data_IF_303822009654
#
_entry.id   IF_303822009654
#
_cell.length_a   1.000
_cell.length_b   1.000
_cell.length_c   1.000
_cell.angle_alpha   90.00
_cell.angle_beta   90.00
_cell.angle_gamma   90.00
#
_symmetry.space_group_name_H-M   'P 1'
#
loop_
_entity.id
_entity.type
_entity.pdbx_description
1 polymer ?
#
# COMPACT_ATOMS: atom_id res chain seq x y z
N UNK A 1 -4.68 -29.02 -40.66
CA UNK A 1 -4.73 -28.32 -39.09
C UNK A 1 -5.30 -28.99 -38.40
N UNK A 2 -4.40 -29.33 -37.32
CA UNK A 2 -5.20 -30.57 -36.24
C UNK A 2 -5.82 -29.90 -35.77
N UNK A 3 -6.64 -31.29 -34.97
CA UNK A 3 -7.93 -31.04 -34.10
C UNK A 3 -7.73 -30.56 -32.68
N UNK A 4 -8.22 -29.20 -33.01
CA UNK A 4 -8.08 -28.03 -31.58
C UNK A 4 -9.21 -28.48 -30.19
N UNK A 5 -8.25 -29.10 -29.14
CA UNK A 5 -9.09 -29.30 -28.09
C UNK A 5 -9.54 -28.06 -27.16
N UNK A 6 -10.93 -27.39 -27.77
CA UNK A 6 -11.55 -26.33 -27.04
C UNK A 6 -11.91 -26.71 -25.75
N UNK A 7 -12.47 -25.50 -24.69
CA UNK A 7 -13.35 -25.69 -24.03
C UNK A 7 -14.94 -25.76 -24.18
N UNK A 8 -15.11 -26.97 -23.32
CA UNK A 8 -17.04 -27.24 -22.73
C UNK A 8 -17.34 -25.19 -22.56
N UNK A 9 -19.04 -25.33 -23.09
CA UNK A 9 -19.34 -24.09 -23.03
C UNK A 9 -19.75 -23.78 -21.23
N UNK A 10 -19.51 -25.25 -20.53
CA UNK A 10 -20.16 -25.37 -19.30
C UNK A 10 -18.55 -25.14 -18.22
N UNK A 11 -17.18 -25.01 -18.65
CA UNK A 11 -16.19 -25.26 -18.47
C UNK A 11 -15.95 -23.55 -18.86
N UNK A 12 -16.29 -22.76 -19.52
CA UNK A 12 -16.30 -21.50 -19.96
C UNK A 12 -16.78 -20.83 -19.30
N UNK A 13 -18.01 -20.63 -18.65
CA UNK A 13 -19.11 -20.65 -17.83
C UNK A 13 -18.56 -20.21 -16.62
N UNK A 14 -17.79 -21.34 -16.23
CA UNK A 14 -17.82 -21.75 -14.66
C UNK A 14 -16.23 -20.80 -14.27
N UNK A 15 -15.28 -21.24 -15.25
CA UNK A 15 -14.41 -20.12 -15.16
C UNK A 15 -14.74 -18.32 -14.99
N UNK A 16 -15.06 -18.44 -15.50
CA UNK A 16 -15.74 -16.74 -15.94
C UNK A 16 -16.32 -16.43 -14.25
N UNK A 17 -16.97 -17.36 -13.62
CA UNK A 17 -17.84 -17.33 -12.44
C UNK A 17 -16.83 -17.52 -11.37
N UNK A 18 -15.78 -18.27 -11.66
CA UNK A 18 -14.62 -17.90 -10.47
C UNK A 18 -13.85 -16.98 -10.38
N UNK A 19 -13.67 -15.93 -11.01
CA UNK A 19 -13.30 -14.67 -11.17
C UNK A 19 -13.97 -13.86 -11.36
N UNK A 20 -15.56 -13.44 -11.15
CA UNK A 20 -16.47 -12.85 -11.10
C UNK A 20 -16.52 -11.85 -12.66
N UNK A 21 -16.64 -12.85 -13.01
CA UNK A 21 -16.05 -11.95 -14.76
C UNK A 21 -15.02 -10.86 -15.03
N UNK A 22 -14.30 -10.89 -14.12
CA UNK A 22 -12.97 -10.12 -14.11
C UNK A 22 -11.77 -10.69 -14.91
N UNK A 23 -10.68 -9.71 -15.87
CA UNK A 23 -9.62 -10.54 -15.88
C UNK A 23 -8.71 -10.96 -15.00
N UNK A 24 -8.28 -12.19 -15.24
CA UNK A 24 -7.48 -12.85 -14.26
C UNK A 24 -5.87 -12.15 -14.41
N UNK A 25 -5.16 -11.34 -15.33
CA UNK A 25 -4.58 -10.65 -15.36
C UNK A 25 -4.22 -9.41 -14.15
N UNK A 26 -3.76 -9.62 -13.40
CA UNK A 26 -3.31 -8.49 -12.13
C UNK A 26 -3.25 -7.33 -12.24
N UNK A 27 -2.71 -6.82 -13.30
CA UNK A 27 -2.32 -5.61 -13.90
C UNK A 27 -3.07 -5.10 -14.91
N UNK A 28 -4.37 -6.17 -15.21
CA UNK A 28 -5.63 -5.35 -15.65
C UNK A 28 -6.81 -5.29 -14.78
N UNK A 29 -7.40 -7.10 -14.52
CA UNK A 29 -8.77 -6.69 -13.29
C UNK A 29 -10.19 -6.65 -14.35
N UNK A 30 -10.20 -5.67 -15.62
CA UNK A 30 -11.10 -5.49 -16.01
C UNK A 30 -12.19 -6.11 -16.28
N UNK A 31 -13.12 -5.95 -15.55
CA UNK A 31 -14.63 -6.27 -15.77
C UNK A 31 -15.17 -6.93 -17.04
N UNK A 32 -15.66 -8.02 -17.48
CA UNK A 32 -15.36 -8.84 -18.97
C UNK A 32 -16.67 -8.92 -19.85
N UNK A 33 -17.87 -7.99 -18.85
CA UNK A 33 -19.42 -8.64 -19.39
C UNK A 33 -19.77 -7.17 -18.77
N UNK A 34 -21.16 -6.93 -19.32
CA UNK A 34 -21.67 -6.04 -19.41
C UNK A 34 -23.49 -5.66 -20.01
N UNK A 35 -24.16 -4.86 -19.65
CA UNK A 35 -25.30 -5.19 -20.31
C UNK A 35 -25.58 -4.95 -21.96
N UNK A 36 -26.48 -5.51 -22.48
CA UNK A 36 -26.24 -5.10 -23.98
C UNK A 36 -27.57 -4.41 -24.73
N UNK A 37 -28.01 -3.72 -25.44
CA UNK A 37 -29.22 -2.75 -25.89
C UNK A 37 -30.08 -3.65 -25.79
N UNK A 38 -30.48 -5.09 -25.65
CA UNK A 38 -31.13 -6.07 -25.35
C UNK A 38 -31.21 -6.72 -24.10
N UNK A 39 -32.85 -7.00 -23.91
CA UNK A 39 -33.04 -7.00 -22.26
C UNK A 39 -32.17 -8.05 -21.87
N UNK A 40 -32.65 -9.45 -22.47
CA UNK A 40 -32.87 -10.58 -22.49
C UNK A 40 -31.02 -11.04 -22.66
N UNK A 41 -30.32 -10.35 -23.29
CA UNK A 41 -28.38 -10.18 -23.42
C UNK A 41 -27.77 -9.66 -22.67
N UNK A 42 -26.50 -10.03 -22.93
CA UNK A 42 -25.25 -9.42 -22.37
C UNK A 42 -24.36 -9.47 -23.47
N UNK A 43 -23.16 -8.46 -23.41
CA UNK A 43 -21.90 -8.27 -24.19
C UNK A 43 -20.85 -8.77 -23.43
N UNK A 44 -20.36 -9.81 -24.03
CA UNK A 44 -18.57 -10.42 -23.02
C UNK A 44 -17.34 -9.96 -23.75
N UNK A 45 -16.68 -9.50 -23.51
CA UNK A 45 -15.31 -9.49 -24.25
C UNK A 45 -14.26 -10.03 -23.46
N UNK A 46 -14.75 -10.85 -22.37
CA UNK A 46 -13.52 -12.27 -21.80
C UNK A 46 -13.60 -13.44 -22.66
N UNK A 47 -12.46 -14.09 -22.50
CA UNK A 47 -11.96 -15.07 -23.17
C UNK A 47 -11.67 -16.23 -22.51
N UNK A 48 -11.83 -17.71 -22.41
CA UNK A 48 -11.20 -18.80 -21.53
C UNK A 48 -10.15 -19.23 -22.53
N UNK A 49 -9.06 -18.92 -22.21
CA UNK A 49 -7.54 -18.93 -22.27
C UNK A 49 -7.17 -20.31 -22.10
N UNK A 50 -6.06 -20.69 -22.84
CA UNK A 50 -5.36 -21.91 -22.64
C UNK A 50 -4.23 -21.79 -22.00
N UNK A 51 -3.88 -22.06 -20.75
CA UNK A 51 -2.25 -21.99 -20.26
C UNK A 51 -1.59 -22.57 -20.88
N UNK A 52 -1.36 -23.96 -21.67
CA UNK A 52 -0.61 -24.91 -21.95
C UNK A 52 -1.78 -25.21 -23.52
N UNK A 53 -0.84 -24.79 -24.78
CA UNK A 53 -1.97 -24.89 -25.50
C UNK A 53 -2.74 -26.27 -26.09
N UNK A 54 -4.01 -25.38 -26.64
CA UNK A 54 -4.95 -26.38 -27.21
C UNK A 54 -4.80 -27.89 -28.28
N UNK A 55 -3.46 -27.01 -29.03
CA UNK A 55 -2.85 -27.70 -29.91
C UNK A 55 -1.31 -27.86 -30.26
N UNK A 56 -0.93 -28.88 -31.12
CA UNK A 56 0.15 -28.79 -31.20
C UNK A 56 0.50 -27.78 -32.41
N UNK A 57 2.19 -26.83 -31.73
CA UNK A 57 2.26 -25.42 -32.49
C UNK A 57 1.61 -24.67 -32.00
N UNK A 58 0.72 -24.49 -30.99
CA UNK A 58 0.11 -23.25 -30.31
C UNK A 58 1.08 -22.69 -29.23
N UNK A 59 1.08 -21.72 -28.55
CA UNK A 59 1.82 -21.23 -27.66
C UNK A 59 1.63 -22.30 -26.43
N UNK A 60 2.99 -22.34 -25.72
CA UNK A 60 3.41 -22.39 -24.71
C UNK A 60 3.08 -24.65 -24.69
N UNK A 61 3.16 -25.07 -26.25
CA UNK A 61 2.28 -26.37 -26.15
C UNK A 61 3.26 -27.71 -25.79
N UNK A 62 2.65 -28.42 -24.38
CA UNK A 62 3.24 -29.61 -23.60
C UNK A 62 2.46 -31.09 -24.56
N UNK A 63 3.56 -31.41 -25.46
CA UNK A 63 3.65 -32.60 -25.77
C UNK A 63 3.23 -33.91 -25.31
N UNK A 64 3.13 -33.57 -23.62
CA UNK A 64 2.68 -34.93 -22.65
C UNK A 64 1.83 -34.58 -21.86
N UNK A 65 0.72 -33.68 -22.43
CA UNK A 65 -0.41 -33.24 -21.44
C UNK A 65 -1.34 -33.67 -22.70
N UNK A 66 -2.37 -34.39 -22.05
CA UNK A 66 -3.41 -35.46 -22.96
C UNK A 66 -4.46 -34.24 -23.23
N UNK A 67 -5.35 -34.73 -24.08
CA UNK A 67 -6.26 -33.73 -24.91
C UNK A 67 -7.71 -33.41 -23.16
N UNK A 68 -7.65 -34.75 -22.32
CA UNK A 68 -8.49 -34.17 -21.48
C UNK A 68 -7.98 -33.34 -20.35
N UNK A 69 -6.62 -33.64 -20.61
CA UNK A 69 -6.17 -32.18 -19.40
C UNK A 69 -5.94 -31.08 -20.13
N UNK A 70 -5.81 -30.99 -21.25
CA UNK A 70 -6.09 -29.58 -22.03
C UNK A 70 -7.06 -28.83 -22.32
N UNK A 71 -8.46 -29.95 -21.85
CA UNK A 71 -9.88 -29.49 -21.79
C UNK A 71 -10.06 -29.32 -20.85
N UNK A 72 -9.51 -29.07 -19.35
CA UNK A 72 -9.48 -29.53 -18.27
C UNK A 72 -9.72 -27.50 -17.60
N UNK A 73 -10.49 -27.43 -16.75
CA UNK A 73 -10.32 -26.12 -16.39
C UNK A 73 -9.33 -25.67 -15.78
N UNK A 74 -8.40 -26.73 -14.88
CA UNK A 74 -7.19 -26.41 -14.35
C UNK A 74 -5.62 -25.92 -15.14
N UNK A 75 -6.31 -25.97 -17.14
CA UNK A 75 -5.35 -25.45 -17.96
C UNK A 75 -6.10 -24.36 -18.16
N UNK A 76 -6.93 -23.61 -17.66
CA UNK A 76 -8.05 -22.80 -18.23
C UNK A 76 -7.82 -21.24 -17.25
N UNK A 77 -7.57 -20.19 -18.11
CA UNK A 77 -7.45 -18.78 -17.34
C UNK A 77 -8.46 -17.87 -18.24
N UNK A 78 -9.47 -17.19 -17.72
CA UNK A 78 -10.31 -15.88 -18.30
C UNK A 78 -9.40 -15.20 -18.08
N UNK A 79 -9.49 -13.96 -19.40
CA UNK A 79 -8.74 -13.07 -19.60
C UNK A 79 -10.11 -12.09 -20.56
N UNK A 80 -9.59 -10.84 -20.09
CA UNK A 80 -10.33 -9.75 -21.41
C UNK A 80 -9.29 -10.06 -22.73
N UNK A 81 -10.16 -9.61 -23.98
CA UNK A 81 -9.67 -9.77 -25.20
C UNK A 81 -8.34 -8.96 -25.59
N UNK A 82 -7.91 -8.28 -25.11
CA UNK A 82 -6.42 -7.52 -25.45
C UNK A 82 -5.64 -8.49 -24.30
N UNK A 83 -6.12 -8.82 -23.15
CA UNK A 83 -4.84 -9.54 -22.18
C UNK A 83 -4.40 -11.36 -23.12
N UNK A 84 -5.84 -11.59 -23.60
CA UNK A 84 -5.70 -12.92 -24.12
C UNK A 84 -4.70 -13.09 -25.61
N UNK A 85 -4.85 -12.06 -26.48
CA UNK A 85 -3.77 -11.80 -27.73
C UNK A 85 -2.67 -11.17 -27.26
N UNK A 86 -2.31 -10.78 -26.29
CA UNK A 86 -1.01 -10.34 -25.51
C UNK A 86 -0.22 -11.69 -25.11
N UNK A 87 -0.91 -12.43 -24.07
CA UNK A 87 0.09 -13.75 -23.71
C UNK A 87 0.59 -14.67 -24.72
N UNK A 88 -0.91 -14.46 -25.66
CA UNK A 88 -0.19 -15.60 -27.27
C UNK A 88 1.15 -15.14 -27.98
N UNK A 89 1.08 -13.79 -27.79
CA UNK A 89 2.09 -13.05 -28.92
C UNK A 89 3.53 -13.52 -28.30
N UNK A 90 3.55 -13.34 -26.81
CA UNK A 90 4.54 -13.65 -26.00
C UNK A 90 4.87 -14.31 -25.23
N UNK A 91 4.77 -16.14 -25.47
CA UNK A 91 4.63 -16.96 -24.48
C UNK A 91 6.24 -16.78 -23.52
N UNK A 92 7.20 -16.27 -24.49
CA UNK A 92 8.75 -16.03 -23.22
C UNK A 92 8.45 -15.05 -22.13
N UNK A 93 7.83 -14.02 -22.22
CA UNK A 93 6.74 -13.42 -21.43
C UNK A 93 5.90 -13.46 -20.36
N UNK A 94 5.26 -14.15 -20.83
CA UNK A 94 4.03 -15.11 -20.08
C UNK A 94 4.06 -16.30 -19.66
N UNK A 95 5.26 -17.39 -19.01
CA UNK A 95 4.97 -18.38 -19.13
C UNK A 95 4.22 -19.48 -18.14
N UNK A 96 4.08 -20.70 -18.79
CA UNK A 96 2.84 -21.46 -18.10
C UNK A 96 3.16 -21.18 -16.27
N UNK A 97 3.74 -21.12 -15.15
CA UNK A 97 3.97 -21.09 -14.32
C UNK A 97 3.05 -19.29 -13.81
N UNK A 98 3.88 -18.45 -14.51
CA UNK A 98 2.93 -17.02 -14.14
C UNK A 98 1.48 -16.85 -14.40
N UNK A 99 1.12 -17.79 -15.66
CA UNK A 99 -0.24 -17.80 -15.47
C UNK A 99 -1.67 -18.77 -14.47
N UNK A 100 -0.58 -20.06 -14.27
CA UNK A 100 -0.89 -20.19 -12.93
C UNK A 100 -1.00 -19.79 -11.75
N UNK A 101 0.09 -18.68 -11.55
CA UNK A 101 -0.41 -18.03 -10.23
C UNK A 101 -1.36 -17.01 -10.87
N UNK A 102 -1.06 -16.22 -12.04
CA UNK A 102 -2.63 -15.24 -12.31
C UNK A 102 -4.02 -15.68 -11.94
N UNK A 103 -4.00 -17.37 -12.54
CA UNK A 103 -5.05 -17.91 -12.16
C UNK A 103 -5.40 -18.06 -10.79
N UNK A 104 -4.72 -18.45 -9.98
CA UNK A 104 -4.72 -18.77 -8.64
C UNK A 104 -5.10 -17.66 -7.93
N UNK A 105 -4.23 -16.55 -8.18
CA UNK A 105 -4.74 -15.11 -7.44
C UNK A 105 -5.95 -14.62 -7.80
N UNK A 106 -6.36 -14.91 -9.10
CA UNK A 106 -8.11 -14.33 -9.46
C UNK A 106 -8.94 -15.07 -8.79
N UNK A 107 -9.05 -15.83 -8.46
CA UNK A 107 -9.53 -17.09 -8.00
C UNK A 107 -9.95 -17.06 -6.51
N UNK A 108 -8.23 -16.69 -5.47
CA UNK A 108 -8.31 -16.36 -4.02
C UNK A 108 -9.26 -15.19 -3.97
N UNK A 109 -9.00 -14.01 -4.77
CA UNK A 109 -9.35 -12.46 -4.59
C UNK A 109 -11.14 -12.62 -4.42
N UNK A 110 -11.51 -13.91 -5.18
CA UNK A 110 -13.30 -13.75 -5.40
C UNK A 110 -14.17 -14.61 -4.48
N UNK A 111 -13.31 -15.07 -3.28
CA UNK A 111 -13.86 -15.49 -2.60
C UNK A 111 -15.60 -15.04 -1.16
N UNK A 112 -16.35 -15.67 -1.94
CA UNK A 112 -17.60 -14.65 -1.02
C UNK A 112 -16.93 -14.99 0.48
N UNK A 113 -16.32 -15.73 0.87
CA UNK A 113 -16.13 -15.94 2.06
C UNK A 113 -15.00 -14.49 3.12
N UNK A 114 -14.12 -14.16 1.93
CA UNK A 114 -13.63 -13.14 2.05
C UNK A 114 -14.13 -11.82 2.50
N UNK A 115 -15.39 -11.77 2.33
CA UNK A 115 -16.42 -11.04 2.82
C UNK A 115 -16.60 -10.70 4.38
N UNK A 116 -16.18 -11.89 5.13
CA UNK A 116 -15.47 -11.71 6.65
C UNK A 116 -14.09 -11.21 6.08
N UNK A 117 -13.93 -10.04 6.75
CA UNK A 117 -12.53 -9.35 7.08
C UNK A 117 -11.45 -10.59 7.58
N UNK A 118 -10.42 -11.29 6.48
CA UNK A 118 -9.83 -12.17 6.46
C UNK A 118 -8.72 -12.02 7.68
N UNK A 119 -9.15 -13.06 8.58
CA UNK A 119 -8.04 -12.74 9.88
C UNK A 119 -6.58 -13.19 9.85
N UNK A 120 -6.06 -13.02 9.03
CA UNK A 120 -4.57 -13.48 8.50
C UNK A 120 -3.93 -12.12 8.20
N UNK A 121 -2.89 -11.45 8.95
CA UNK A 121 -1.88 -10.94 9.09
C UNK A 121 -2.15 -9.77 8.37
N UNK A 122 -3.20 -8.85 8.65
CA UNK A 122 -3.56 -7.68 8.18
C UNK A 122 -2.69 -6.87 8.24
N UNK A 123 -1.82 -6.30 6.99
CA UNK A 123 -0.74 -5.60 6.93
C UNK A 123 -1.81 -4.53 7.00
N UNK A 124 -1.06 -3.39 8.00
CA UNK A 124 -1.28 -2.14 8.36
C UNK A 124 -0.45 -1.51 7.42
N UNK A 125 -1.32 -0.44 6.80
CA UNK A 125 -0.23 0.78 5.35
C UNK A 125 -1.00 2.02 6.63
N UNK A 126 0.16 2.48 7.56
CA UNK A 126 -0.04 3.80 8.65
C UNK A 126 0.53 5.30 7.65
N UNK A 127 -0.33 5.99 7.13
CA UNK A 127 0.35 7.09 6.01
C UNK A 127 0.38 8.04 7.08
N UNK A 128 1.31 9.12 7.26
CA UNK A 128 1.58 10.60 7.62
C UNK A 128 1.44 11.78 6.78
N UNK A 129 0.14 12.15 6.60
CA UNK A 129 0.21 13.39 5.34
C UNK A 129 -0.54 14.46 6.32
N UNK A 130 -0.08 15.27 5.83
CA UNK A 130 -0.37 16.66 5.64
C UNK A 130 -0.14 17.58 4.62
N UNK A 131 -0.82 18.26 4.00
CA UNK A 131 -0.50 18.91 2.90
C UNK A 131 -0.02 20.56 3.68
N UNK A 132 -0.06 20.99 5.02
CA UNK A 132 0.70 22.25 5.44
C UNK A 132 2.39 21.52 5.77
N UNK A 133 2.85 22.84 5.61
CA UNK A 133 4.43 22.66 5.33
C UNK A 133 4.62 22.75 7.34
N UNK A 134 5.74 22.24 7.86
CA UNK A 134 5.98 22.86 9.73
C UNK A 134 5.42 21.96 10.37
N UNK A 135 4.38 20.78 9.76
CA UNK A 135 3.62 19.90 11.28
C UNK A 135 4.46 18.78 11.79
N UNK A 136 5.56 18.49 11.08
CA UNK A 136 6.54 17.66 11.67
C UNK A 136 6.11 16.30 11.02
N UNK A 137 6.17 16.01 10.06
CA UNK A 137 5.25 14.82 9.49
C UNK A 137 6.16 14.05 9.40
N UNK A 138 7.76 14.31 8.78
CA UNK A 138 9.14 12.98 8.52
C UNK A 138 9.39 12.53 10.07
N UNK A 139 9.20 13.37 11.17
CA UNK A 139 9.58 13.19 12.81
C UNK A 139 8.67 12.57 13.15
N UNK A 140 6.91 12.78 12.89
CA UNK A 140 5.79 12.01 13.24
C UNK A 140 6.05 10.54 12.96
N UNK A 141 6.43 10.11 11.11
CA UNK A 141 6.82 9.24 10.78
C UNK A 141 7.86 8.42 11.71
N UNK A 142 9.44 8.87 11.29
CA UNK A 142 10.26 8.28 12.32
C UNK A 142 10.03 7.47 13.50
N UNK A 143 9.35 8.32 14.16
CA UNK A 143 9.01 8.09 15.77
C UNK A 143 7.75 7.29 15.82
N UNK A 144 6.37 7.22 15.05
CA UNK A 144 5.85 6.03 14.58
C UNK A 144 6.13 4.81 14.35
N UNK A 145 7.25 4.74 13.38
CA UNK A 145 8.43 3.55 13.33
C UNK A 145 8.74 3.03 14.33
N UNK A 146 9.54 3.36 15.32
CA UNK A 146 10.50 3.09 16.68
C UNK A 146 9.48 2.67 17.13
N UNK A 147 8.12 3.54 17.71
CA UNK A 147 7.34 3.09 18.44
C UNK A 147 6.14 1.63 18.29
N UNK A 148 5.87 1.73 17.10
CA UNK A 148 5.57 0.56 16.81
C UNK A 148 6.30 -0.70 16.84
N UNK A 149 7.24 -0.87 16.25
CA UNK A 149 8.75 -1.39 16.29
C UNK A 149 8.50 -2.02 17.83
N UNK A 150 8.89 -0.78 18.61
CA UNK A 150 8.89 -1.46 20.32
C UNK A 150 7.29 -2.07 20.62
N UNK A 151 6.58 -1.58 20.51
CA UNK A 151 4.96 -1.44 21.45
C UNK A 151 4.64 -2.55 21.05
N UNK A 152 4.55 -3.17 20.03
CA UNK A 152 3.95 -4.27 19.06
C UNK A 152 5.53 -5.53 19.35
N UNK A 153 6.58 -5.10 18.94
CA UNK A 153 7.53 -6.46 19.00
C UNK A 153 7.78 -7.28 17.24
N UNK A 154 7.68 -5.70 16.68
CA UNK A 154 6.97 -6.28 15.14
C UNK A 154 8.05 -6.14 14.32
N UNK A 155 8.36 -6.55 12.97
CA UNK A 155 9.12 -5.60 11.89
C UNK A 155 8.41 -4.62 11.02
N UNK A 156 8.78 -3.90 10.95
CA UNK A 156 8.34 -2.33 10.28
C UNK A 156 8.97 -2.14 9.16
N UNK A 157 8.45 -1.89 8.02
CA UNK A 157 8.72 -0.92 6.98
C UNK A 157 8.44 0.22 6.84
N UNK A 158 9.15 1.22 6.87
CA UNK A 158 9.43 2.82 6.96
C UNK A 158 9.76 3.15 5.61
N UNK A 159 8.20 3.51 4.59
CA UNK A 159 8.58 3.89 3.82
C UNK A 159 8.29 5.68 3.30
N UNK A 160 9.65 6.51 2.64
CA UNK A 160 9.25 8.00 2.71
C UNK A 160 8.60 8.16 0.95
N UNK A 161 8.00 8.87 0.68
CA UNK A 161 7.13 9.30 0.04
C UNK A 161 7.63 10.72 -0.16
N UNK A 162 8.33 11.37 0.33
CA UNK A 162 9.09 12.78 0.30
C UNK A 162 10.12 13.05 -0.30
N UNK A 163 10.34 14.05 -0.89
CA UNK A 163 11.48 14.32 -1.67
C UNK A 163 12.69 14.37 -0.89
N UNK A 164 12.75 14.99 0.39
CA UNK A 164 14.11 14.69 1.09
C UNK A 164 14.74 13.86 1.98
N UNK A 165 13.47 12.44 2.18
CA UNK A 165 13.85 11.65 2.87
C UNK A 165 14.32 11.84 4.35
N UNK A 166 13.63 12.99 5.09
CA UNK A 166 14.09 13.29 6.23
C UNK A 166 13.61 11.93 7.58
N UNK A 167 12.32 11.15 6.84
CA UNK A 167 11.91 10.39 7.74
C UNK A 167 12.80 8.95 8.30
N UNK A 168 13.71 8.95 7.10
CA UNK A 168 14.52 7.89 7.00
C UNK A 168 16.15 8.56 7.62
N UNK A 169 16.37 10.27 7.42
CA UNK A 169 17.66 10.21 7.75
C UNK A 169 17.28 10.10 9.40
N UNK A 170 16.37 10.77 9.75
CA UNK A 170 16.32 10.77 11.56
C UNK A 170 16.11 9.22 12.01
N UNK A 171 15.89 8.36 11.28
CA UNK A 171 16.15 6.50 11.54
C UNK A 171 17.89 6.27 11.03
N UNK A 172 18.47 7.26 11.54
CA UNK A 172 19.80 7.08 11.16
C UNK A 172 20.40 6.92 9.57
N UNK A 173 19.85 6.66 8.89
CA UNK A 173 20.65 6.41 7.53
C UNK A 173 20.15 7.42 6.50
N UNK A 174 21.61 7.71 5.77
CA UNK A 174 21.29 8.71 4.83
C UNK A 174 21.36 8.23 3.48
N UNK A 175 20.96 9.07 2.08
CA UNK A 175 20.84 8.46 1.11
C UNK A 175 22.38 7.90 0.84
N UNK A 176 23.55 8.73 1.02
CA UNK A 176 25.16 8.41 1.19
C UNK A 176 25.64 7.25 1.22
N UNK A 177 24.51 6.96 2.34
CA UNK A 177 24.90 5.46 3.33
C UNK A 177 24.86 4.76 2.77
N UNK A 178 23.92 4.60 2.19
CA UNK A 178 22.47 3.12 1.34
C UNK A 178 23.89 2.10 0.64
N UNK A 179 24.90 2.22 0.41
CA UNK A 179 25.57 1.10 -0.22
C UNK A 179 25.82 0.61 0.85
N UNK A 180 26.50 1.22 2.60
CA UNK A 180 26.59 0.22 3.95
C UNK A 180 25.60 -0.39 4.33
N UNK A 181 24.08 0.10 3.96
CA UNK A 181 22.89 -0.50 4.34
C UNK A 181 22.93 -1.80 4.08
N UNK A 182 22.84 -3.07 4.64
CA UNK A 182 22.69 -4.20 4.08
C UNK A 182 21.49 -4.24 2.86
N UNK A 183 21.61 -4.74 1.99
CA UNK A 183 20.48 -5.00 0.64
C UNK A 183 19.65 -6.58 0.36
N UNK A 184 18.82 -6.37 0.91
CA UNK A 184 17.90 -7.98 0.74
C UNK A 184 16.88 -7.82 -0.80
N UNK A 185 17.60 -8.88 -1.71
CA UNK A 185 16.81 -9.56 -2.75
C UNK A 185 16.17 -10.80 -2.85
N UNK A 186 15.02 -11.45 -2.77
CA UNK A 186 15.29 -13.08 -3.34
C UNK A 186 14.87 -12.58 -4.47
N UNK A 187 15.58 -13.74 -5.57
CA UNK A 187 15.44 -13.68 -7.62
C UNK A 187 13.94 -13.72 -7.73
N UNK A 188 14.39 -13.10 -9.18
CA UNK A 188 13.13 -13.63 -9.92
C UNK A 188 11.86 -12.71 -10.06
N UNK A 189 11.92 -11.44 -9.58
CA UNK A 189 10.85 -10.43 -10.25
C UNK A 189 11.57 -8.89 -10.03
N UNK A 190 10.91 -7.61 -10.57
CA UNK A 190 11.33 -6.12 -9.94
C UNK A 190 10.78 -6.47 -8.58
N UNK A 191 11.85 -6.44 -7.57
CA UNK A 191 10.70 -6.25 -6.39
C UNK A 191 11.37 -4.66 -5.45
N UNK A 192 10.74 -4.44 -4.68
CA UNK A 192 11.44 -3.04 -3.58
C UNK A 192 12.53 -2.96 -2.99
N UNK A 193 13.39 -2.37 -3.22
CA UNK A 193 14.57 -2.75 -2.83
C UNK A 193 14.27 -2.09 -0.87
N UNK A 194 15.14 -2.86 -0.02
CA UNK A 194 14.63 -2.51 1.08
C UNK A 194 16.08 -2.62 2.03
N UNK A 195 16.03 -1.39 2.67
CA UNK A 195 17.23 -1.06 3.21
C UNK A 195 17.23 -1.47 4.92
N UNK A 196 17.81 -2.48 5.37
CA UNK A 196 18.54 -2.46 7.36
C UNK A 196 19.00 -1.12 7.73
N UNK A 197 18.60 -0.46 9.23
CA UNK A 197 18.87 0.06 9.78
C UNK A 197 19.71 -0.28 10.71
N UNK A 198 21.35 0.35 10.76
CA UNK A 198 21.98 -0.27 11.72
C UNK A 198 21.40 -0.06 13.33
N UNK A 199 21.16 1.09 13.89
CA UNK A 199 20.13 1.27 15.52
C UNK A 199 19.21 0.58 15.63
N UNK A 200 18.27 0.01 14.15
CA UNK A 200 16.62 -0.32 14.43
C UNK A 200 16.85 -1.48 14.17
N UNK A 201 16.79 -2.71 14.16
CA UNK A 201 17.40 -3.53 13.55
C UNK A 201 15.98 -4.70 13.15
N UNK A 202 14.62 -4.11 13.59
CA UNK A 202 13.52 -4.50 13.52
C UNK A 202 12.28 -3.49 12.48
N UNK A 203 13.47 -2.59 12.02
CA UNK A 203 12.70 -2.00 11.27
C UNK A 203 13.76 -1.54 9.73
N UNK A 204 12.89 -1.68 8.95
CA UNK A 204 13.09 -1.74 7.34
C UNK A 204 12.80 -0.16 6.37
N UNK A 205 13.82 0.13 5.33
CA UNK A 205 13.38 1.31 4.98
C UNK A 205 13.67 1.34 3.33
N UNK A 206 12.72 2.17 2.76
CA UNK A 206 12.85 2.03 1.47
C UNK A 206 12.60 3.90 1.19
N UNK A 207 13.67 4.31 0.25
CA UNK A 207 13.87 5.61 0.07
C UNK A 207 12.82 6.12 -1.12
N UNK A 208 12.63 6.99 -1.69
CA UNK A 208 11.82 7.83 -2.50
C UNK A 208 12.35 6.82 -4.17
N UNK A 209 13.36 7.14 -4.15
CA UNK A 209 14.36 6.59 -5.82
C UNK A 209 13.79 5.20 -5.92
N UNK A 210 13.55 4.47 -4.72
CA UNK A 210 13.29 3.00 -4.95
C UNK A 210 11.99 3.00 -5.35
N UNK A 211 11.08 3.54 -4.72
CA UNK A 211 9.61 4.12 -5.09
C UNK A 211 9.64 4.59 -6.92
N UNK A 212 10.00 5.25 -7.25
CA UNK A 212 10.23 6.11 -8.40
C UNK A 212 10.18 5.44 -9.88
N UNK A 213 11.96 4.32 -9.06
CA UNK A 213 12.01 3.54 -10.39
C UNK A 213 11.30 2.29 -10.77
N UNK A 214 10.05 1.89 -9.47
CA UNK A 214 9.55 0.47 -9.66
C UNK A 214 7.69 1.27 -10.48
N UNK A 215 7.28 2.51 -9.67
CA UNK A 215 6.37 3.27 -10.56
C UNK A 215 6.38 3.35 -12.11
N UNK A 216 8.12 3.72 -12.40
CA UNK A 216 8.18 4.11 -13.50
C UNK A 216 7.99 2.97 -14.34
N UNK A 217 9.01 1.73 -13.85
CA UNK A 217 8.94 0.85 -14.67
C UNK A 217 7.41 -0.52 -14.88
N UNK A 218 6.35 0.04 -13.58
CA UNK A 218 5.33 -0.20 -13.96
C UNK A 218 4.34 0.37 -14.49
N UNK A 219 4.23 1.60 -14.71
CA UNK A 219 3.66 2.80 -15.76
C UNK A 219 4.34 2.45 -17.77
N UNK A 220 5.88 2.14 -17.61
CA UNK A 220 5.63 1.51 -18.80
C UNK A 220 5.71 0.52 -19.61
N UNK A 221 5.56 -0.55 -18.24
CA UNK A 221 4.99 -2.30 -18.46
C UNK A 221 4.15 -2.37 -19.01
N UNK A 222 2.90 -1.48 -17.86
CA UNK A 222 1.55 -2.32 -17.73
C UNK A 222 0.52 -0.73 -18.18
N UNK A 223 0.98 0.56 -18.01
CA UNK A 223 0.59 1.38 -18.58
C UNK A 223 0.07 2.21 -17.09
N UNK A 224 -0.25 1.67 -15.96
CA UNK A 224 -0.35 2.16 -14.46
C UNK A 224 0.15 1.39 -13.48
N UNK A 225 0.64 2.40 -12.67
CA UNK A 225 1.05 1.70 -11.01
C UNK A 225 0.45 0.78 -10.40
N UNK A 226 0.89 0.25 -9.09
CA UNK A 226 -0.29 -0.88 -8.26
C UNK A 226 1.04 -1.02 -7.19
N UNK A 227 1.42 0.73 -6.45
CA UNK A 227 1.71 0.74 -5.26
C UNK A 227 1.24 -0.46 -3.75
N UNK A 228 -0.42 -0.77 -3.91
CA UNK A 228 -0.77 -1.28 -3.29
C UNK A 228 -0.58 -2.58 -3.57
N UNK A 229 -0.31 -3.59 -4.24
CA UNK A 229 -0.06 -4.49 -4.98
C UNK A 229 1.64 -4.95 -4.10
N UNK A 230 2.35 -3.67 -4.56
CA UNK A 230 4.07 -3.84 -4.49
C UNK A 230 4.54 -4.06 -2.82
N UNK A 231 3.63 -2.80 -1.94
CA UNK A 231 3.67 -2.73 -0.42
C UNK A 231 3.15 -3.84 -0.24
N UNK A 232 1.90 -4.88 -0.01
CA UNK A 232 1.79 -6.11 0.12
C UNK A 232 2.52 -7.09 -0.36
N UNK A 233 3.48 -6.99 -1.06
CA UNK A 233 4.02 -8.30 -1.89
C UNK A 233 5.07 -8.19 -0.79
N UNK A 234 6.05 -6.96 -0.71
CA UNK A 234 7.28 -6.64 -0.05
C UNK A 234 7.05 -7.02 1.30
N UNK A 235 5.59 -6.19 1.88
CA UNK A 235 5.47 -7.14 3.94
C UNK A 235 5.15 -8.30 3.14
N UNK A 236 4.56 -8.87 2.86
CA UNK A 236 4.45 -10.29 2.75
C UNK A 236 5.78 -11.10 2.60
N UNK A 237 6.58 -11.00 1.56
CA UNK A 237 7.52 -11.18 1.63
C UNK A 237 8.86 -11.44 2.38
N UNK A 238 8.77 -10.34 3.55
CA UNK A 238 9.55 -9.77 4.48
C UNK A 238 8.95 -10.31 6.09
N UNK A 239 7.60 -10.74 5.92
CA UNK A 239 7.64 -10.91 7.23
C UNK A 239 6.88 -9.25 8.18
N UNK A 240 6.44 -8.66 6.87
CA UNK A 240 6.71 -7.06 7.86
C UNK A 240 5.11 -6.82 7.75
N UNK A 241 4.42 -6.24 9.32
CA UNK A 241 3.01 -6.42 9.95
C UNK A 241 2.64 -5.05 9.53
N UNK A 242 3.14 -3.78 9.62
CA UNK A 242 3.44 -2.77 9.84
C UNK A 242 3.97 -1.95 7.86
N UNK A 243 3.49 -1.06 7.81
CA UNK A 243 4.13 0.04 6.48
C UNK A 243 3.70 1.18 7.28
N UNK A 244 4.73 1.86 7.53
CA UNK A 244 4.97 3.57 7.98
C UNK A 244 5.38 4.40 6.65
N UNK A 245 4.59 5.10 6.05
CA UNK A 245 4.33 5.77 4.49
C UNK A 245 4.85 7.24 5.14
N UNK A 246 5.64 7.99 5.26
CA UNK A 246 6.11 9.34 5.42
C UNK A 246 5.52 10.04 3.84
N UNK A 247 4.46 10.54 3.72
CA UNK A 247 3.77 11.10 2.56
C UNK A 247 4.08 12.43 2.00
N UNK A 248 5.15 12.87 2.84
CA UNK A 248 5.10 14.35 3.09
C UNK A 248 3.46 15.16 2.86
N UNK A 249 3.53 15.90 1.92
CA UNK A 249 2.41 17.04 1.60
C UNK A 249 1.42 16.05 1.07
N UNK A 250 1.47 14.67 0.58
CA UNK A 250 0.51 13.52 0.74
C UNK A 250 -0.10 14.05 -0.66
N UNK A 251 0.13 15.14 -1.65
CA UNK A 251 -0.78 15.72 -2.61
C UNK A 251 -0.02 16.25 -3.74
N UNK A 252 1.51 16.36 -3.60
CA UNK A 252 2.00 16.69 -4.44
C UNK A 252 2.72 15.94 -5.88
N UNK A 253 2.59 14.30 -5.55
CA UNK A 253 3.05 12.94 -6.92
C UNK A 253 1.85 12.21 -6.78
N UNK A 254 1.82 11.60 -7.63
CA UNK A 254 1.24 10.66 -7.96
C UNK A 254 1.50 8.69 -6.62
N UNK A 255 2.55 8.89 -6.35
CA UNK A 255 3.05 8.01 -5.27
C UNK A 255 2.49 8.09 -4.21
N UNK A 256 2.69 9.34 -3.50
CA UNK A 256 1.89 9.74 -2.31
C UNK A 256 0.41 9.61 -2.77
N UNK A 257 -0.08 10.60 -3.89
CA UNK A 257 -1.95 9.85 -3.43
C UNK A 257 -1.98 8.57 -3.72
N UNK A 258 -1.44 8.01 -4.54
CA UNK A 258 -1.74 6.31 -4.43
C UNK A 258 -1.37 5.16 -3.25
N UNK A 259 -0.42 5.54 -2.69
CA UNK A 259 0.28 4.96 -1.35
C UNK A 259 -0.79 5.75 -0.10
N UNK A 260 -1.47 6.93 -0.19
CA UNK A 260 -2.28 7.61 0.90
C UNK A 260 -3.92 6.65 0.41
N UNK A 261 -4.21 6.74 -0.63
CA UNK A 261 -5.99 5.80 -1.22
C UNK A 261 -5.40 4.23 -0.92
N UNK A 262 -4.95 3.69 -0.90
CA UNK A 262 -4.31 2.17 0.15
C UNK A 262 -3.91 1.91 1.17
N UNK A 263 -3.46 2.97 2.24
CA UNK A 263 -3.42 3.54 3.66
C UNK A 263 -4.68 2.85 4.30
N UNK A 264 -4.16 2.00 5.19
CA UNK A 264 -5.65 1.28 6.04
C UNK A 264 -5.70 2.60 7.28
N UNK A 265 -4.40 3.23 7.48
CA UNK A 265 -4.67 4.18 8.87
C UNK A 265 -4.03 5.58 8.48
N UNK A 266 -4.17 6.95 8.67
CA UNK A 266 -3.98 7.86 7.81
C UNK A 266 -3.58 8.89 9.41
N UNK A 267 -2.70 8.94 9.49
CA UNK A 267 -2.34 9.67 11.10
C UNK A 267 -2.01 11.58 10.36
N UNK A 268 -3.01 12.28 10.51
CA UNK A 268 -3.02 13.84 10.20
C UNK A 268 -2.33 14.45 11.28
N UNK A 269 -1.08 14.69 11.47
CA UNK A 269 -0.41 15.79 12.24
C UNK A 269 -0.96 17.47 11.63
N UNK A 270 -1.10 18.04 13.05
CA UNK A 270 -1.87 19.38 12.87
C UNK A 270 -0.73 20.38 14.28
N UNK A 271 -0.73 21.13 13.27
CA UNK A 271 0.06 22.63 14.15
C UNK A 271 -0.82 23.70 14.32
N UNK A 272 -0.21 24.55 14.78
CA UNK A 272 -1.00 26.11 15.23
C UNK A 272 -1.56 27.10 14.37
N UNK A 273 -1.45 26.93 12.72
CA UNK A 273 -1.53 27.21 11.84
C UNK A 273 -3.05 27.13 11.40
N UNK A 274 -4.06 27.87 10.79
CA UNK A 274 -4.94 27.88 10.32
C UNK A 274 -4.63 26.81 9.28
N UNK A 275 -3.60 26.93 8.03
CA UNK A 275 -3.48 25.93 6.93
C UNK A 275 -3.30 24.47 7.15
N UNK A 276 -3.20 24.38 8.51
CA UNK A 276 -3.11 22.94 8.87
C UNK A 276 -4.37 22.06 8.83
N UNK A 277 -5.43 22.75 9.40
CA UNK A 277 -6.67 22.22 9.19
C UNK A 277 -7.43 22.14 7.93
N UNK A 278 -7.03 23.40 7.12
CA UNK A 278 -7.03 23.26 5.61
C UNK A 278 -6.63 22.45 4.89
N UNK A 279 -5.10 21.26 5.12
CA UNK A 279 -4.75 20.55 4.77
C UNK A 279 -5.09 18.84 5.26
N UNK A 280 -5.43 19.14 6.65
CA UNK A 280 -6.36 18.08 6.41
C UNK A 280 -7.28 17.84 5.80
N UNK A 281 -8.52 18.94 5.74
CA UNK A 281 -9.75 18.44 4.79
C UNK A 281 -9.27 18.38 3.20
N UNK A 282 -7.96 18.82 2.74
CA UNK A 282 -7.74 18.08 1.26
C UNK A 282 -7.47 16.64 1.19
N UNK A 283 -6.77 16.04 2.77
CA UNK A 283 -6.50 14.89 2.67
C UNK A 283 -7.63 13.95 3.53
N UNK A 284 -8.76 14.62 4.21
CA UNK A 284 -10.02 14.05 4.20
C UNK A 284 -11.14 13.73 2.82
N UNK A 285 -10.29 14.70 2.06
CA UNK A 285 -11.44 14.85 0.52
C UNK A 285 -10.97 13.71 -0.49
N UNK A 286 -9.10 13.29 -0.53
CA UNK A 286 -9.01 12.36 -1.44
C UNK A 286 -9.32 10.85 -0.97
N UNK A 287 -9.79 10.98 0.66
CA UNK A 287 -9.86 9.44 1.39
C UNK A 287 -11.35 9.32 1.38
N UNK A 288 -12.10 9.94 1.16
CA UNK A 288 -13.74 9.67 1.19
C UNK A 288 -14.14 9.02 0.69
N UNK A 289 -13.26 8.46 -0.54
CA UNK A 289 -14.09 7.29 -1.27
C UNK A 289 -12.87 6.14 -1.21
N UNK A 290 -11.90 5.79 -0.52
CA UNK A 290 -10.87 4.51 -0.42
C UNK A 290 -11.74 3.96 0.45
N UNK A 291 -11.80 2.63 0.21
CA UNK A 291 -12.04 1.50 0.91
C UNK A 291 -11.23 0.96 1.06
N UNK A 292 -10.09 1.16 1.31
CA UNK A 292 -8.89 0.98 2.68
C UNK A 292 -8.70 1.37 3.16
N UNK A 293 -8.81 2.93 3.85
CA UNK A 293 -8.96 3.71 5.10
C UNK A 293 -9.63 3.25 5.96
N UNK A 294 -9.73 2.50 6.97
CA UNK A 294 -10.31 1.97 8.32
C UNK A 294 -10.60 3.16 9.33
N UNK A 295 -9.14 3.39 9.85
CA UNK A 295 -8.93 4.94 10.48
C UNK A 295 -8.25 5.79 10.36
N UNK A 296 -9.03 7.40 10.61
CA UNK A 296 -8.22 8.15 10.34
C UNK A 296 -8.16 9.08 12.16
N UNK A 297 -6.53 9.32 12.13
CA UNK A 297 -6.23 9.67 13.45
C UNK A 297 -5.76 11.12 13.15
N UNK A 298 -6.02 12.45 13.93
CA UNK A 298 -5.56 13.66 13.65
C UNK A 298 -4.09 13.66 15.64
N UNK A 299 -3.20 14.23 14.94
CA UNK A 299 -2.11 14.09 15.76
C UNK A 299 -1.66 15.98 16.20
N UNK A 300 -1.84 15.84 17.18
CA UNK A 300 -0.81 17.48 17.46
C UNK A 300 0.18 17.43 18.07
N UNK A 301 1.24 17.77 16.19
CA UNK A 301 2.67 17.13 15.89
C UNK A 301 3.72 18.44 16.19
N UNK A 302 4.50 18.89 16.44
CA UNK A 302 5.36 19.59 16.93
C UNK A 302 5.43 21.00 17.37
N UNK A 303 5.43 21.24 18.67
CA UNK A 303 6.10 22.39 19.66
C UNK A 303 5.08 23.46 19.88
N UNK A 304 3.73 22.33 20.18
CA UNK A 304 2.60 23.65 20.66
C UNK A 304 0.94 23.21 21.13
N UNK A 305 1.59 21.72 21.87
CA UNK A 305 0.70 21.87 23.07
C UNK A 305 1.46 22.54 24.34
N UNK A 306 1.54 24.05 24.18
CA UNK A 306 1.98 24.74 25.47
C UNK A 306 1.74 24.20 26.69
N UNK A 307 2.25 24.39 27.38
CA UNK A 307 1.68 24.34 28.64
C UNK A 307 0.56 25.38 29.22
N UNK A 308 0.78 26.33 28.26
CA UNK A 308 -0.74 27.29 27.80
C UNK A 308 -1.53 26.64 27.55
N UNK A 309 -2.61 26.14 28.52
CA UNK A 309 -3.92 25.44 28.37
C UNK A 309 -5.45 25.80 27.32
N UNK A 310 -5.02 27.48 26.98
CA UNK A 310 -5.82 27.85 25.89
C UNK A 310 -5.67 27.78 24.63
N UNK A 311 -4.42 27.51 24.20
CA UNK A 311 -4.27 26.99 22.84
C UNK A 311 -4.62 26.00 22.68
N UNK A 312 -4.66 24.78 23.57
CA UNK A 312 -5.24 23.72 23.31
C UNK A 312 -6.53 23.46 22.86
N UNK A 313 -7.17 24.23 23.82
CA UNK A 313 -8.64 24.09 23.79
C UNK A 313 -8.92 25.47 22.62
N UNK A 314 -8.42 26.46 21.55
CA UNK A 314 -8.67 26.98 20.91
C UNK A 314 -8.54 25.76 19.68
N UNK A 315 -7.14 24.87 19.70
CA UNK A 315 -7.35 23.94 18.65
C UNK A 315 -7.68 22.69 18.77
N UNK A 316 -8.42 22.76 19.76
CA UNK A 316 -9.37 21.49 19.79
C UNK A 316 -10.78 22.11 19.13
N UNK A 317 -11.35 23.49 19.66
CA UNK A 317 -12.68 23.83 19.30
C UNK A 317 -12.47 24.11 17.65
N UNK A 318 -11.40 24.32 17.54
CA UNK A 318 -11.21 24.30 15.67
C UNK A 318 -10.85 22.71 15.27
N UNK A 319 -10.82 22.03 16.15
CA UNK A 319 -10.64 20.46 15.42
C UNK A 319 -12.39 19.84 15.32
N UNK A 320 -13.03 20.56 16.42
CA UNK A 320 -14.44 19.99 16.64
C UNK A 320 -15.44 20.51 15.78
N UNK A 321 -14.91 22.24 15.24
CA UNK A 321 -16.13 23.07 14.44
C UNK A 321 -15.67 22.05 13.17
N UNK A 322 -14.15 21.56 12.49
CA UNK A 322 -14.22 21.09 11.43
C UNK A 322 -14.59 19.70 10.96
N UNK A 323 -14.74 18.97 12.28
CA UNK A 323 -15.09 17.36 12.45
C UNK A 323 -16.84 17.44 11.92
N UNK A 324 -17.57 18.71 12.09
CA UNK A 324 -19.15 18.44 11.73
C UNK A 324 -18.97 18.43 10.28
N UNK A 325 -17.68 19.59 9.70
CA UNK A 325 -17.68 19.63 8.14
C UNK A 325 -17.67 17.95 7.75
N UNK A 326 -16.89 16.83 8.13
CA UNK A 326 -15.92 15.93 8.07
C UNK A 326 -17.19 14.56 7.93
N UNK A 327 -18.20 15.15 9.18
CA UNK A 327 -19.51 14.24 9.01
C UNK A 327 -19.67 14.49 7.81
N UNK A 328 -20.00 15.29 7.00
CA UNK A 328 -20.36 15.37 5.44
C UNK A 328 -20.11 14.36 4.59
N UNK A 329 -18.70 14.04 4.82
CA UNK A 329 -17.88 12.81 3.57
C UNK A 329 -18.12 11.44 4.69
N UNK A 330 -18.84 11.39 5.66
CA UNK A 330 -18.99 10.17 5.98
C UNK A 330 -17.86 9.43 6.35
N UNK A 331 -16.64 10.58 6.73
CA UNK A 331 -14.89 9.93 7.49
C UNK A 331 -15.18 10.36 8.98
N UNK A 332 -15.46 9.31 10.02
CA UNK A 332 -14.90 9.81 11.32
C UNK A 332 -13.53 9.75 11.52
N UNK A 333 -13.03 10.92 12.09
CA UNK A 333 -11.64 10.93 12.59
C UNK A 333 -11.58 11.08 13.59
N UNK A 334 -10.29 10.69 14.70
CA UNK A 334 -10.32 10.58 15.69
C UNK A 334 -9.72 11.46 16.08
N UNK A 335 -9.54 12.08 17.37
CA UNK A 335 -8.39 12.50 18.41
C UNK A 335 -7.56 11.68 18.97
N UNK A 336 -6.21 11.59 18.60
CA UNK A 336 -5.17 11.30 19.45
C UNK A 336 -5.18 12.14 20.71
N UNK A 337 -5.20 11.48 21.90
CA UNK A 337 -5.56 11.96 23.19
C UNK A 337 -3.75 12.10 23.97
N UNK A 338 -2.93 11.38 23.66
CA UNK A 338 -1.92 11.32 24.04
C UNK A 338 -1.08 12.77 23.38
N UNK A 339 -0.30 13.14 24.61
CA UNK A 339 0.06 14.47 24.26
C UNK A 339 1.55 14.31 24.33
N UNK A 340 2.07 14.32 23.06
CA UNK A 340 3.73 14.79 22.75
C UNK A 340 4.01 15.77 23.94
N UNK A 341 5.29 16.14 24.21
CA UNK A 341 5.33 17.19 25.38
C UNK A 341 6.42 18.04 24.26
N UNK A 342 6.99 19.15 24.67
CA UNK A 342 8.00 20.16 23.71
C UNK A 342 9.28 19.84 24.38
N UNK A 343 10.09 19.84 23.15
CA UNK A 343 11.66 19.35 23.96
C UNK A 343 12.72 20.41 23.12
N UNK A 344 13.27 21.05 24.03
CA UNK A 344 14.46 22.04 23.36
C UNK A 344 15.67 21.62 22.53
N UNK A 345 16.06 20.31 23.45
CA UNK A 345 16.93 19.59 22.64
C UNK A 345 16.68 19.01 21.36
N UNK A 346 15.84 18.64 20.75
CA UNK A 346 15.35 17.87 19.70
C UNK A 346 15.99 18.42 18.18
N UNK A 347 15.83 20.12 18.81
CA UNK A 347 16.30 20.85 17.00
C UNK A 347 17.72 20.64 17.45
N UNK A 348 18.41 20.42 18.27
CA UNK A 348 19.56 20.61 18.43
C UNK A 348 20.07 19.26 18.29
N UNK A 349 19.29 18.14 18.94
CA UNK A 349 20.30 16.63 18.36
C UNK A 349 20.03 16.50 16.36
N UNK A 350 18.90 17.00 16.01
CA UNK A 350 18.86 16.70 14.67
C UNK A 350 19.51 17.32 13.85
N UNK A 351 20.63 18.10 14.22
CA UNK A 351 21.65 19.33 13.52
C UNK A 351 22.74 18.23 14.00
N UNK A 352 22.94 17.54 14.87
CA UNK A 352 23.98 16.73 15.66
C UNK A 352 23.93 14.97 14.68
N UNK A 353 23.34 14.55 13.85
CA UNK A 353 22.88 13.70 13.15
C UNK A 353 23.31 12.01 14.01
N UNK A 354 22.78 12.50 15.52
CA UNK A 354 22.94 11.42 15.96
C UNK A 354 21.86 10.90 16.18
N UNK A 355 21.51 9.32 16.52
CA UNK A 355 20.34 8.21 16.94
C UNK A 355 19.21 9.24 17.80
N UNK A 356 18.82 10.18 17.10
CA UNK A 356 17.98 10.62 18.76
C UNK A 356 17.04 9.99 19.71
N UNK A 357 16.81 8.55 18.95
CA UNK A 357 15.53 7.52 19.36
C UNK A 357 16.08 7.14 20.52
N UNK A 358 17.86 7.12 20.62
CA UNK A 358 18.95 6.41 21.93
C UNK A 358 18.21 7.32 23.15
N UNK A 359 18.38 8.83 22.58
CA UNK A 359 19.14 9.67 23.74
C UNK A 359 18.02 9.71 24.87
N UNK A 360 18.77 9.57 26.24
CA UNK A 360 17.98 10.03 27.28
C UNK A 360 17.52 10.78 27.46
N UNK A 361 17.52 12.38 27.50
CA UNK A 361 17.37 13.58 26.91
C UNK A 361 16.23 13.59 25.94
N UNK A 362 15.23 12.53 25.83
CA UNK A 362 14.13 12.72 24.23
C UNK A 362 12.93 11.58 25.06
N UNK A 363 13.41 10.73 25.65
CA UNK A 363 13.07 9.36 26.38
C UNK A 363 11.26 10.07 27.02
N UNK A 364 10.89 11.16 27.32
CA UNK A 364 9.50 11.59 27.48
C UNK A 364 8.83 11.62 25.88
N UNK A 365 9.35 12.36 24.90
CA UNK A 365 8.88 12.41 24.02
C UNK A 365 9.10 10.92 23.50
N UNK A 366 9.67 9.95 22.97
CA UNK A 366 9.47 8.78 22.62
C UNK A 366 8.29 7.64 23.62
N UNK A 367 8.16 7.96 24.77
CA UNK A 367 7.37 7.21 25.64
C UNK A 367 6.12 8.17 25.16
N UNK A 368 5.56 9.35 25.10
CA UNK A 368 4.53 9.44 24.65
C UNK A 368 4.55 9.13 22.73
N UNK A 369 4.89 9.11 22.22
CA UNK A 369 4.90 8.36 20.73
C UNK A 369 4.68 6.79 21.04
N UNK A 370 4.76 5.70 22.29
CA UNK A 370 4.59 4.74 22.28
C UNK A 370 3.54 4.46 22.94
N UNK A 371 2.52 5.58 23.27
CA UNK A 371 1.42 5.80 24.02
C UNK A 371 0.70 6.05 22.93
N UNK A 372 0.89 7.06 22.03
CA UNK A 372 0.29 7.67 20.64
C UNK A 372 0.05 5.96 19.96
N UNK A 373 0.89 5.11 19.70
CA UNK A 373 1.00 3.79 18.90
C UNK A 373 -0.39 2.97 19.67
N UNK A 374 -0.32 3.09 21.37
CA UNK A 374 -1.31 2.09 21.91
C UNK A 374 -2.64 2.73 21.66
N UNK A 375 -2.66 3.78 21.37
CA UNK A 375 -3.96 4.36 21.37
C UNK A 375 -4.31 3.99 19.99
N UNK A 376 -3.47 4.17 18.88
CA UNK A 376 -3.80 4.01 17.83
C UNK A 376 -4.46 2.44 17.30
N UNK A 377 -3.85 1.87 17.75
CA UNK A 377 -3.35 0.22 17.11
C UNK A 377 -3.25 -0.81 18.16
N UNK A 378 -3.23 -0.71 19.46
CA UNK A 378 -3.82 -1.77 20.69
C UNK A 378 -4.92 -2.20 21.09
N UNK A 379 -5.92 -1.17 20.59
CA UNK A 379 -7.77 -1.17 21.35
C UNK A 379 -8.48 -2.05 20.13
#
# INVERSE_FOLDING_TARGET
MGKRDDFSNKVKKILAQRCAYQCSNPSCEKVTVGAHSQNDKAVSIGRACHIEAASEGGPRYNKNMSPEERKSISNAIWLCASCADRIDKDEIRYPVKLLHEWKSDAEKMINPDNHKRAAGNNIRIVSIANTAGGVGKSFVSAAISVAISKVKSKKVLSVSASQSNHSIEFLGLEEENKKAAQYKLKDCAVKLKTYNLPSHQNINVVFLSELEEIALHQSISFGRTDLKKLLHSTAKENEYEYIVCDCGRGLDTNIQREILLCSTDVIIPVGQHNHAFHGMGLICDLLKNSEACENIWTLYSMGFLTANQKINVGMRRRFLEKQEVFKKFNLEINEIKTVVPKNSYIDKLLWEKEDIFNCNKLKDIFFAYEEVVKECFCN
#
